data_IF_524379716601
#
_entry.id   IF_524379716601
#
_cell.length_a   1.000
_cell.length_b   1.000
_cell.length_c   1.000
_cell.angle_alpha   90.00
_cell.angle_beta   90.00
_cell.angle_gamma   90.00
#
_symmetry.space_group_name_H-M   'P 1'
#
loop_
_entity.id
_entity.type
_entity.pdbx_description
1 polymer ?
#
# COMPACT_ATOMS: atom_id res chain seq x y z
N UNK A 1 -24.70 -7.62 -2.65
CA UNK A 1 -24.25 -6.30 -3.44
C UNK A 1 -22.45 -6.71 -3.21
N UNK A 2 -21.61 -6.53 -4.09
CA UNK A 2 -20.61 -6.73 -3.85
C UNK A 2 -19.91 -5.41 -3.33
N UNK A 3 -18.56 -5.88 -2.15
CA UNK A 3 -18.14 -4.55 -1.52
C UNK A 3 -16.75 -5.35 -1.39
N UNK A 4 -15.78 -4.01 -0.86
CA UNK A 4 -14.50 -4.37 -0.66
C UNK A 4 -14.20 -3.52 0.53
N UNK A 5 -13.34 -3.72 1.18
CA UNK A 5 -13.16 -2.43 2.76
C UNK A 5 -11.88 -2.09 2.26
N UNK A 6 -11.97 -0.58 1.76
CA UNK A 6 -11.00 -0.01 1.24
C UNK A 6 -10.78 1.02 2.59
N UNK A 7 -9.14 1.11 2.64
CA UNK A 7 -8.86 1.85 3.46
C UNK A 7 -9.30 3.82 3.61
N UNK A 8 -8.15 4.16 2.22
CA UNK A 8 -8.28 5.38 1.61
C UNK A 8 -8.40 5.44 0.17
N UNK A 9 -8.96 6.51 -0.51
CA UNK A 9 -8.87 6.72 -2.07
C UNK A 9 -8.16 8.70 -2.08
N UNK A 10 -7.39 7.88 -3.01
CA UNK A 10 -6.13 9.18 -3.46
C UNK A 10 -6.31 10.02 -4.62
N UNK A 11 -7.06 10.91 -4.81
CA UNK A 11 -7.23 11.82 -6.18
C UNK A 11 -6.09 12.40 -6.82
N UNK A 12 -5.72 12.08 -7.70
CA UNK A 12 -4.70 13.11 -8.81
C UNK A 12 -3.52 12.35 -8.16
N UNK A 13 -3.17 10.84 -7.99
CA UNK A 13 -2.12 10.54 -7.22
C UNK A 13 -1.00 10.48 -8.36
N UNK A 14 0.21 10.84 -8.38
CA UNK A 14 1.58 11.06 -9.42
C UNK A 14 2.47 9.85 -9.06
N UNK A 15 2.32 9.15 -8.06
CA UNK A 15 3.60 8.30 -8.07
C UNK A 15 2.87 6.61 -8.08
N UNK A 16 2.18 6.30 -8.27
CA UNK A 16 1.26 4.95 -8.10
C UNK A 16 0.88 4.32 -9.50
N UNK A 17 1.63 5.10 -10.78
CA UNK A 17 1.49 4.54 -11.91
C UNK A 17 1.53 5.77 -12.94
N UNK A 18 1.54 5.37 -13.73
CA UNK A 18 1.82 6.77 -15.13
C UNK A 18 0.56 7.31 -15.04
N UNK A 19 0.69 8.78 -15.31
CA UNK A 19 -0.05 9.88 -15.48
C UNK A 19 -1.02 10.75 -13.91
N UNK A 20 -2.02 11.06 -13.90
CA UNK A 20 -2.68 11.72 -12.86
C UNK A 20 -3.56 10.70 -12.57
N UNK A 21 -4.17 10.02 -11.17
CA UNK A 21 -4.16 8.79 -11.14
C UNK A 21 -5.36 8.39 -9.71
N UNK A 22 -6.62 7.82 -9.61
CA UNK A 22 -7.10 7.76 -8.42
C UNK A 22 -6.94 6.77 -7.89
N UNK A 23 -6.32 6.62 -6.70
CA UNK A 23 -5.66 4.93 -6.34
C UNK A 23 -6.73 4.63 -4.97
N UNK A 24 -7.51 3.75 -5.21
CA UNK A 24 -8.07 2.93 -3.99
C UNK A 24 -7.19 1.60 -3.20
N UNK A 25 -6.52 2.50 -1.80
CA UNK A 25 -6.16 2.18 -1.07
C UNK A 25 -6.60 0.68 -0.14
N UNK A 26 -6.25 -0.51 -0.32
CA UNK A 26 -7.52 -1.50 0.31
C UNK A 26 -6.91 -2.08 1.52
N UNK A 27 -7.72 -2.89 2.62
CA UNK A 27 -7.32 -2.94 4.12
C UNK A 27 -6.53 -4.41 3.72
N UNK A 28 -6.23 -4.88 4.48
CA UNK A 28 -5.92 -6.35 4.66
C UNK A 28 -4.48 -5.93 4.04
N UNK A 29 -3.18 -6.95 4.50
CA UNK A 29 -2.10 -7.41 3.83
C UNK A 29 -1.43 -8.79 4.28
N UNK A 30 -0.93 -9.38 3.81
CA UNK A 30 -0.57 -10.81 4.58
C UNK A 30 1.14 -10.29 4.74
N UNK A 31 1.35 -9.32 4.64
CA UNK A 31 3.05 -9.01 5.09
C UNK A 31 3.16 -7.81 6.08
N UNK A 32 3.98 -8.16 7.03
CA UNK A 32 3.83 -7.53 8.08
C UNK A 32 5.63 -6.62 7.98
N UNK A 33 5.76 -5.49 6.95
CA UNK A 33 7.36 -4.76 6.67
C UNK A 33 6.79 -3.76 7.69
N UNK A 34 8.52 -3.93 8.29
CA UNK A 34 9.09 -3.16 9.47
C UNK A 34 9.24 -1.85 9.29
N UNK A 35 9.19 -1.55 7.83
CA UNK A 35 9.05 -0.20 7.04
C UNK A 35 7.74 0.57 6.69
N UNK A 36 7.02 0.00 6.85
CA UNK A 36 5.14 -0.13 6.38
C UNK A 36 4.81 1.09 6.48
N UNK A 37 4.58 2.06 5.38
CA UNK A 37 4.29 3.47 5.20
C UNK A 37 2.72 3.84 5.68
N UNK A 38 1.92 2.19 5.79
CA UNK A 38 0.56 1.69 5.99
C UNK A 38 0.19 1.16 6.60
N UNK A 39 0.71 1.31 7.75
CA UNK A 39 0.37 0.49 9.38
C UNK A 39 -1.07 0.02 9.15
N UNK A 40 -1.83 0.98 8.93
CA UNK A 40 -3.40 0.82 9.08
C UNK A 40 -3.91 -0.02 8.20
N UNK A 41 -3.25 -0.26 7.29
CA UNK A 41 -3.71 -1.21 6.02
C UNK A 41 -3.06 -2.97 6.09
N UNK A 42 -2.87 -2.74 7.29
CA UNK A 42 -2.45 -4.42 7.63
C UNK A 42 -3.46 -5.44 8.06
N UNK A 43 -4.21 -4.74 8.84
CA UNK A 43 -5.59 -5.58 9.19
C UNK A 43 -6.61 -5.41 7.75
N UNK A 44 -7.40 -6.31 8.13
CA UNK A 44 -8.56 -7.05 7.01
C UNK A 44 -9.66 -6.16 7.37
N UNK A 45 -9.68 -5.66 8.67
CA UNK A 45 -10.89 -5.46 9.90
C UNK A 45 -10.65 -3.66 10.11
N UNK A 46 -11.77 -2.48 9.70
CA UNK A 46 -11.80 -1.31 10.27
C UNK A 46 -10.78 -1.35 11.70
N UNK A 47 -10.47 -0.40 11.99
CA UNK A 47 -9.56 -0.02 12.97
C UNK A 47 -9.70 1.75 13.59
N UNK A 48 -9.60 1.60 14.25
CA UNK A 48 -9.98 3.54 14.69
C UNK A 48 -8.58 3.84 14.92
N UNK A 49 -8.26 4.72 14.53
CA UNK A 49 -7.33 5.75 14.82
C UNK A 49 -7.25 6.78 16.23
N UNK A 50 -6.24 7.35 16.53
CA UNK A 50 -6.02 8.04 17.53
C UNK A 50 -4.95 9.40 16.52
N UNK A 51 -5.54 10.63 16.58
CA UNK A 51 -4.30 11.24 15.86
C UNK A 51 -4.08 12.53 17.88
N UNK A 52 -3.25 12.14 18.26
CA UNK A 52 -3.22 13.07 19.59
C UNK A 52 -2.98 14.28 19.78
N UNK A 53 -1.85 14.91 18.39
CA UNK A 53 -1.84 16.26 18.26
C UNK A 53 -3.09 17.22 17.63
N UNK A 54 -4.03 16.27 17.33
CA UNK A 54 -5.32 17.03 17.52
C UNK A 54 -6.85 17.22 18.68
N UNK A 55 -6.51 15.84 19.84
CA UNK A 55 -7.07 16.25 20.49
C UNK A 55 -6.72 17.12 21.35
N UNK A 56 -8.28 17.52 21.84
CA UNK A 56 -8.19 19.10 22.58
C UNK A 56 -9.03 18.56 23.86
N UNK A 57 -8.56 17.15 24.44
CA UNK A 57 -9.19 16.89 25.66
C UNK A 57 -10.93 17.33 26.13
N UNK A 58 -11.78 17.25 24.92
CA UNK A 58 -13.05 17.57 25.27
C UNK A 58 -13.54 16.49 25.90
N UNK A 59 -13.26 15.12 25.92
CA UNK A 59 -14.17 13.89 26.59
C UNK A 59 -14.98 13.83 26.18
N UNK A 60 -15.90 14.11 24.84
CA UNK A 60 -17.09 13.60 24.16
C UNK A 60 -17.17 12.26 23.72
N UNK A 61 -15.88 12.00 23.26
CA UNK A 61 -15.75 10.28 22.60
C UNK A 61 -16.22 9.29 24.12
N UNK A 62 -15.82 9.87 25.24
CA UNK A 62 -16.00 8.73 26.72
C UNK A 62 -17.12 8.69 26.46
N UNK A 63 -18.37 10.07 26.54
CA UNK A 63 -19.27 10.18 26.31
C UNK A 63 -20.34 9.02 25.92
N UNK A 64 -20.00 8.95 24.80
CA UNK A 64 -20.09 7.66 23.77
C UNK A 64 -19.93 6.33 23.70
N UNK A 65 -18.57 6.04 24.25
CA UNK A 65 -18.07 5.01 24.35
C UNK A 65 -16.79 5.44 25.68
N UNK A 66 -17.70 4.10 26.33
CA UNK A 66 -16.67 3.68 27.90
C UNK A 66 -14.90 3.46 27.67
N UNK A 67 -15.19 2.80 26.28
CA UNK A 67 -13.37 2.50 26.30
C UNK A 67 -12.46 3.35 25.98
N UNK A 68 -12.76 4.98 25.65
CA UNK A 68 -11.71 6.19 26.01
C UNK A 68 -12.02 6.38 27.53
N UNK A 69 -10.44 6.40 27.81
CA UNK A 69 -10.43 7.43 29.25
C UNK A 69 -8.91 8.22 29.07
N UNK A 70 -8.94 8.76 30.11
CA UNK A 70 -8.10 10.15 30.52
C UNK A 70 -7.34 9.51 31.56
N UNK A 71 -5.55 9.72 31.28
CA UNK A 71 -4.72 9.30 32.41
C UNK A 71 -4.86 10.55 33.14
N UNK A 72 -4.25 10.73 34.49
CA UNK A 72 -3.69 11.80 35.28
C UNK A 72 -3.01 13.15 34.50
N UNK A 73 -2.44 12.56 33.51
CA UNK A 73 -1.56 13.27 32.49
C UNK A 73 -2.36 14.30 31.53
N UNK A 74 -3.90 13.63 31.50
CA UNK A 74 -4.54 14.22 30.37
C UNK A 74 -4.42 13.58 29.23
N UNK A 75 -3.33 12.17 28.72
CA UNK A 75 -3.09 11.49 28.02
C UNK A 75 -4.50 10.72 27.37
N UNK A 76 -5.04 10.94 26.29
CA UNK A 76 -5.73 10.15 25.80
C UNK A 76 -5.63 8.79 25.74
N UNK A 77 -6.31 7.67 26.12
CA UNK A 77 -6.47 6.12 25.79
C UNK A 77 -7.26 5.43 25.41
N UNK A 78 -7.34 4.17 24.69
CA UNK A 78 -8.73 3.64 24.18
C UNK A 78 -7.95 2.24 24.49
N UNK A 79 -9.09 1.51 25.10
CA UNK A 79 -9.15 -0.02 24.80
C UNK A 79 -9.24 -0.66 24.01
N UNK A 80 -8.30 -1.23 22.92
CA UNK A 80 -8.34 -1.35 21.90
C UNK A 80 -9.02 -2.75 21.41
N UNK A 81 -8.37 -3.85 22.46
CA UNK A 81 -8.82 -5.07 22.44
C UNK A 81 -10.41 -5.39 22.68
N UNK A 82 -11.44 -4.41 22.84
CA UNK A 82 -12.94 -4.29 22.82
C UNK A 82 -13.54 -3.57 22.03
N UNK A 83 -12.34 -3.15 20.86
CA UNK A 83 -13.27 -1.80 20.44
C UNK A 83 -13.84 -2.51 18.86
N UNK A 84 -15.25 -2.78 18.76
CA UNK A 84 -15.70 -2.67 17.49
C UNK A 84 -15.92 -2.25 16.22
N UNK A 85 -14.98 -0.83 16.16
CA UNK A 85 -14.53 0.31 15.22
C UNK A 85 -16.15 0.67 14.88
N UNK A 86 -17.23 0.80 15.23
CA UNK A 86 -18.19 1.01 15.21
C UNK A 86 -18.42 2.77 14.84
N UNK A 87 -17.42 3.79 14.97
CA UNK A 87 -17.52 4.69 14.63
C UNK A 87 -18.12 5.69 15.49
N UNK A 88 -18.82 5.60 16.48
CA UNK A 88 -19.18 6.64 17.46
C UNK A 88 -18.54 7.79 17.77
N UNK A 89 -17.43 7.10 18.21
CA UNK A 89 -16.43 7.65 18.68
C UNK A 89 -15.89 9.21 17.97
N UNK A 90 -16.01 8.68 16.74
CA UNK A 90 -15.36 9.47 15.56
C UNK A 90 -16.69 10.28 15.05
N UNK A 91 -17.56 10.19 14.97
CA UNK A 91 -19.19 11.06 14.79
C UNK A 91 -19.36 11.95 15.70
N UNK A 92 -18.66 11.63 17.13
CA UNK A 92 -18.78 12.85 18.42
C UNK A 92 -17.54 13.66 18.62
N UNK A 93 -16.34 13.57 17.73
CA UNK A 93 -15.31 14.23 17.51
C UNK A 93 -15.35 15.87 17.31
N UNK A 94 -15.10 16.38 17.67
CA UNK A 94 -15.60 18.23 16.89
C UNK A 94 -14.79 18.54 16.23
N UNK A 95 -13.26 17.66 16.76
CA UNK A 95 -11.84 18.41 15.63
C UNK A 95 -10.94 17.10 15.34
N UNK A 96 -11.83 16.11 14.91
CA UNK A 96 -11.63 14.97 13.77
C UNK A 96 -10.11 14.03 14.49
N UNK A 97 -10.01 14.63 15.66
CA UNK A 97 -8.91 13.64 16.69
C UNK A 97 -8.75 11.90 16.56
N UNK A 98 -10.23 11.83 16.41
CA UNK A 98 -10.71 10.13 16.09
C UNK A 98 -10.96 9.92 14.55
N UNK A 99 -10.32 8.94 13.80
CA UNK A 99 -10.73 8.57 12.66
C UNK A 99 -10.66 6.76 12.43
N UNK A 100 -11.71 6.32 11.48
CA UNK A 100 -12.18 4.75 11.02
C UNK A 100 -10.94 4.72 9.96
N UNK A 101 -10.10 3.90 10.08
CA UNK A 101 -9.36 3.28 8.92
C UNK A 101 -10.17 2.30 8.57
N UNK A 102 -10.61 2.12 7.45
CA UNK A 102 -11.31 0.96 6.66
C UNK A 102 -12.43 1.60 6.56
N UNK A 103 -13.48 1.64 5.39
CA UNK A 103 -14.84 1.80 5.18
C UNK A 103 -15.13 0.63 4.49
N UNK A 104 -16.38 0.02 4.66
CA UNK A 104 -16.84 -1.26 3.75
C UNK A 104 -17.39 -0.15 2.36
N UNK A 105 -16.96 -0.55 1.21
CA UNK A 105 -17.15 0.23 -0.10
C UNK A 105 -18.14 -0.56 -1.01
N UNK A 106 -19.12 -0.17 -1.57
CA UNK A 106 -19.90 -0.96 -2.46
C UNK A 106 -19.46 -0.81 -3.66
N UNK A 107 -19.21 -1.54 -4.77
CA UNK A 107 -18.74 -1.50 -6.31
C UNK A 107 -19.13 -0.24 -7.17
N UNK A 108 -20.38 0.03 -7.02
CA UNK A 108 -21.31 1.25 -7.61
C UNK A 108 -20.73 2.23 -7.03
N UNK A 109 -20.07 2.82 -5.49
CA UNK A 109 -19.49 3.67 -4.90
C UNK A 109 -18.58 4.10 -5.63
N UNK A 110 -17.92 2.80 -5.59
CA UNK A 110 -15.99 2.38 -5.75
C UNK A 110 -16.20 3.19 -7.23
N UNK A 111 -16.57 2.44 -8.41
CA UNK A 111 -16.99 3.28 -9.94
C UNK A 111 -17.51 4.34 -10.12
N UNK A 112 -18.61 5.24 -9.43
CA UNK A 112 -18.47 6.47 -9.18
C UNK A 112 -18.05 7.33 -8.88
N UNK A 113 -16.49 7.22 -7.93
CA UNK A 113 -15.69 7.75 -6.75
C UNK A 113 -14.50 8.10 -7.97
N UNK A 114 -14.02 6.74 -8.76
CA UNK A 114 -12.91 6.30 -9.89
C UNK A 114 -12.92 7.43 -11.35
N UNK A 115 -14.70 7.04 -11.48
CA UNK A 115 -15.35 8.33 -12.43
C UNK A 115 -15.27 9.87 -12.46
N UNK A 116 -15.43 10.19 -11.38
CA UNK A 116 -15.34 11.89 -11.43
C UNK A 116 -13.73 12.38 -11.66
N UNK A 117 -13.09 11.71 -11.51
CA UNK A 117 -12.02 12.26 -12.22
C UNK A 117 -11.50 11.68 -13.60
N UNK A 118 -12.29 10.85 -14.18
CA UNK A 118 -11.85 10.64 -15.57
C UNK A 118 -11.55 11.59 -16.80
N UNK A 119 -11.68 12.80 -16.43
CA UNK A 119 -11.36 13.95 -17.11
C UNK A 119 -10.04 14.10 -17.33
N UNK A 120 -9.60 14.07 -15.85
CA UNK A 120 -8.04 14.09 -15.60
C UNK A 120 -7.52 13.17 -16.20
N UNK A 121 -7.75 11.64 -16.39
CA UNK A 121 -7.02 10.66 -16.80
C UNK A 121 -7.04 10.79 -18.53
N UNK A 122 -7.92 11.70 -18.93
CA UNK A 122 -7.86 11.62 -20.45
C UNK A 122 -6.68 12.34 -20.72
N UNK A 123 -6.73 13.57 -20.19
CA UNK A 123 -5.98 14.69 -20.10
C UNK A 123 -4.13 13.95 -20.52
N UNK A 124 -3.92 13.28 -19.09
CA UNK A 124 -2.34 12.82 -18.75
C UNK A 124 -2.13 11.49 -19.24
N UNK A 125 -2.96 10.93 -19.88
CA UNK A 125 -2.43 9.30 -19.84
C UNK A 125 -2.94 8.72 -18.59
N UNK A 126 -3.44 8.91 -17.56
CA UNK A 126 -3.76 8.56 -16.04
C UNK A 126 -4.63 7.43 -16.01
N UNK A 127 -5.14 7.24 -14.68
CA UNK A 127 -6.20 5.96 -14.54
C UNK A 127 -6.73 5.77 -13.41
N UNK A 128 -6.71 4.62 -13.07
CA UNK A 128 -7.34 4.05 -11.30
C UNK A 128 -5.66 2.84 -11.45
N UNK A 129 -5.28 3.04 -10.10
CA UNK A 129 -4.92 2.34 -9.47
C UNK A 129 -5.34 1.41 -8.18
N UNK A 130 -5.31 0.25 -8.04
CA UNK A 130 -5.54 -0.54 -7.14
C UNK A 130 -4.15 -0.86 -5.96
N UNK A 131 -4.22 -0.37 -4.90
CA UNK A 131 -2.88 -0.80 -3.79
C UNK A 131 -3.58 -0.56 -2.42
N UNK A 132 -2.63 -0.40 -1.33
CA UNK A 132 -2.77 -0.21 0.15
C UNK A 132 -1.81 -1.04 0.36
N UNK A 133 -2.91 -2.30 1.64
CA UNK A 133 -2.41 -3.45 1.82
C UNK A 133 -1.40 -4.14 1.06
N UNK A 134 -2.63 -5.22 0.39
CA UNK A 134 -2.75 -6.51 -0.46
C UNK A 134 -4.33 -6.26 -1.01
N UNK A 135 -4.22 -5.70 -2.91
CA UNK A 135 -5.59 -5.54 -3.28
C UNK A 135 -5.85 -6.96 -3.45
N UNK A 136 -4.82 -7.94 -3.79
CA UNK A 136 -5.20 -8.99 -4.51
C UNK A 136 -5.92 -10.02 -3.33
N UNK A 137 -5.81 -9.73 -2.35
CA UNK A 137 -6.64 -10.55 -0.50
C UNK A 137 -8.22 -10.07 -1.10
N UNK A 138 -8.31 -9.21 -1.88
CA UNK A 138 -9.87 -8.75 -1.71
C UNK A 138 -10.13 -8.72 -3.78
N UNK A 139 -9.57 -9.91 -4.34
CA UNK A 139 -9.45 -9.98 -5.69
C UNK A 139 -10.81 -10.37 -6.08
N UNK A 140 -11.77 -10.80 -5.66
CA UNK A 140 -13.39 -10.64 -6.40
C UNK A 140 -13.87 -9.29 -6.71
N UNK A 141 -13.60 -8.61 -5.71
CA UNK A 141 -13.68 -7.04 -5.68
C UNK A 141 -13.04 -6.04 -6.55
N UNK A 142 -11.81 -6.50 -6.52
CA UNK A 142 -10.54 -5.69 -7.19
C UNK A 142 -11.02 -5.88 -8.74
N UNK A 143 -11.03 -7.40 -8.98
CA UNK A 143 -11.44 -7.53 -10.48
C UNK A 143 -12.93 -7.19 -10.88
N UNK A 144 -13.68 -7.05 -10.03
CA UNK A 144 -15.35 -6.27 -10.76
C UNK A 144 -15.14 -5.31 -10.76
N UNK A 145 -14.54 -4.48 -10.01
CA UNK A 145 -13.84 -2.54 -9.96
C UNK A 145 -13.25 -2.70 -11.08
N UNK A 146 -11.86 -3.47 -11.54
CA UNK A 146 -11.34 -3.05 -12.75
C UNK A 146 -12.04 -3.09 -14.30
N UNK A 147 -13.11 -3.94 -13.59
CA UNK A 147 -14.09 -4.86 -15.22
C UNK A 147 -14.82 -3.24 -15.36
N UNK A 148 -15.47 -3.00 -14.82
CA UNK A 148 -16.23 -1.35 -14.47
C UNK A 148 -15.14 -0.62 -15.34
N UNK A 149 -14.72 -0.22 -14.70
CA UNK A 149 -13.01 0.73 -14.87
C UNK A 149 -12.61 0.83 -16.58
N UNK A 150 -12.95 -0.82 -17.18
CA UNK A 150 -12.39 -1.14 -18.50
C UNK A 150 -13.30 -0.69 -19.42
N UNK A 151 -14.70 -0.70 -18.82
CA UNK A 151 -15.80 -0.60 -19.90
C UNK A 151 -15.62 0.80 -20.16
N UNK A 152 -15.14 2.05 -19.08
CA UNK A 152 -15.11 3.33 -19.61
C UNK A 152 -13.82 3.72 -20.40
N UNK A 153 -13.06 2.70 -20.77
CA UNK A 153 -11.48 2.79 -21.44
C UNK A 153 -10.88 3.78 -19.82
N UNK A 154 -11.11 3.68 -19.00
CA UNK A 154 -9.67 4.12 -17.68
C UNK A 154 -8.56 2.63 -18.46
N UNK A 155 -7.64 3.35 -18.20
CA UNK A 155 -6.60 2.87 -17.72
C UNK A 155 -6.11 1.90 -16.34
N UNK A 156 -5.83 0.79 -16.03
CA UNK A 156 -6.01 -0.11 -15.00
C UNK A 156 -4.17 -0.56 -14.39
N UNK A 157 -4.05 -0.04 -12.88
CA UNK A 157 -2.94 -0.73 -12.34
C UNK A 157 -3.69 -1.55 -11.15
N UNK A 158 -2.54 -2.49 -10.95
CA UNK A 158 -2.78 -3.41 -9.68
C UNK A 158 -1.43 -3.05 -9.06
N UNK A 159 -1.28 -2.64 -7.66
CA UNK A 159 0.00 -2.59 -7.07
C UNK A 159 0.09 -3.28 -6.02
N UNK A 160 0.69 -4.61 -6.28
CA UNK A 160 1.07 -5.91 -5.31
C UNK A 160 2.33 -6.05 -4.85
N UNK A 161 2.17 -6.82 -3.55
CA UNK A 161 3.10 -7.28 -2.72
C UNK A 161 3.99 -8.50 -3.52
N UNK A 162 2.73 -9.09 -4.50
CA UNK A 162 2.77 -10.64 -4.79
C UNK A 162 2.69 -11.95 -3.78
N UNK A 163 2.81 -11.36 -2.68
CA UNK A 163 2.15 -12.65 -1.56
C UNK A 163 0.97 -13.12 -1.09
N UNK A 164 0.42 -13.67 -2.63
CA UNK A 164 -1.53 -14.42 -2.90
C UNK A 164 -1.38 -15.71 -3.67
N UNK A 165 -1.93 -16.29 -3.66
CA UNK A 165 -2.21 -17.29 -4.41
C UNK A 165 -2.13 -16.68 -5.88
N UNK A 166 -2.40 -17.21 -6.80
CA UNK A 166 -1.83 -17.37 -8.11
C UNK A 166 -3.16 -17.03 -8.71
N UNK A 167 -4.64 -17.70 -8.16
CA UNK A 167 -5.67 -17.90 -8.77
C UNK A 167 -6.55 -16.20 -8.66
N UNK A 168 -5.43 -15.50 -7.46
CA UNK A 168 -5.91 -14.05 -7.34
C UNK A 168 -5.54 -13.22 -8.33
N UNK A 169 -4.65 -13.11 -9.05
CA UNK A 169 -3.60 -12.88 -10.14
C UNK A 169 -4.32 -13.35 -11.35
N UNK A 170 -5.35 -14.33 -11.36
CA UNK A 170 -5.88 -15.01 -12.80
C UNK A 170 -7.13 -14.13 -12.58
N UNK A 171 -8.04 -13.70 -11.96
CA UNK A 171 -8.96 -12.79 -11.84
C UNK A 171 -8.98 -11.24 -12.57
N UNK A 172 -7.58 -11.10 -12.19
CA UNK A 172 -7.63 -9.58 -12.36
C UNK A 172 -6.58 -9.42 -13.76
N UNK A 173 -5.99 -10.46 -14.12
CA UNK A 173 -5.36 -10.29 -15.43
C UNK A 173 -5.81 -9.97 -16.45
N UNK A 174 -6.95 -10.11 -17.09
CA UNK A 174 -7.53 -9.82 -17.94
C UNK A 174 -7.92 -8.21 -18.48
N UNK A 175 -8.11 -8.01 -16.85
CA UNK A 175 -8.64 -6.61 -16.80
C UNK A 175 -7.16 -5.37 -16.16
N UNK A 176 -6.28 -5.94 -15.98
CA UNK A 176 -5.08 -4.63 -15.66
C UNK A 176 -4.57 -4.62 -16.98
N UNK A 177 -3.76 -3.37 -17.18
CA UNK A 177 -3.11 -3.33 -18.01
C UNK A 177 -1.27 -3.09 -17.66
N UNK A 178 -1.32 -2.81 -15.84
CA UNK A 178 0.33 -2.86 -15.56
C UNK A 178 0.12 -2.64 -14.35
N UNK A 179 1.42 -3.62 -13.78
CA UNK A 179 1.39 -4.73 -12.94
C UNK A 179 2.36 -3.40 -12.01
N UNK A 180 2.74 -3.19 -10.86
CA UNK A 180 3.07 -2.64 -10.06
C UNK A 180 3.62 -3.34 -8.81
N UNK A 181 4.93 -4.20 -9.22
CA UNK A 181 5.24 -5.43 -8.21
C UNK A 181 6.31 -4.96 -7.41
N UNK A 182 5.85 -5.12 -6.15
CA UNK A 182 6.74 -4.92 -4.96
C UNK A 182 8.10 -5.79 -4.55
N UNK A 183 8.89 -5.67 -4.85
CA UNK A 183 10.27 -6.77 -4.81
C UNK A 183 11.19 -6.38 -3.50
N UNK A 184 11.34 -6.40 -2.55
CA UNK A 184 11.50 -6.11 -1.39
C UNK A 184 12.71 -6.62 -0.87
N UNK A 185 13.37 -7.94 -1.38
CA UNK A 185 14.55 -8.52 -0.93
C UNK A 185 14.71 -10.10 -1.59
N UNK A 186 16.22 -10.17 -2.78
CA UNK A 186 16.08 -10.95 -3.37
C UNK A 186 16.45 -12.42 -2.33
N UNK A 187 16.96 -12.22 -0.96
CA UNK A 187 17.14 -13.60 -0.26
C UNK A 187 15.50 -13.75 0.10
N UNK A 188 15.09 -15.08 0.42
CA UNK A 188 13.78 -15.43 1.57
C UNK A 188 14.07 -15.24 3.15
N UNK A 189 15.53 -15.19 3.44
CA UNK A 189 15.51 -15.60 4.79
C UNK A 189 15.78 -13.88 5.31
N UNK A 190 16.04 -13.31 4.57
CA UNK A 190 15.95 -11.57 4.71
C UNK A 190 14.94 -11.11 4.89
N UNK A 191 13.89 -11.54 3.58
CA UNK A 191 12.55 -11.15 3.33
C UNK A 191 11.95 -11.36 4.20
N UNK A 192 11.94 -12.54 5.00
CA UNK A 192 10.96 -13.12 5.73
C UNK A 192 11.42 -12.24 7.06
N UNK A 193 13.23 -12.11 7.66
CA UNK A 193 13.38 -11.48 8.95
C UNK A 193 12.04 -9.63 9.27
N UNK A 194 12.15 -9.52 7.43
CA UNK A 194 11.79 -7.95 7.86
C UNK A 194 10.04 -7.58 7.31
N UNK A 195 9.80 -8.32 7.01
CA UNK A 195 8.26 -8.76 6.50
C UNK A 195 7.29 -9.70 7.41
N UNK A 196 7.82 -10.49 7.65
CA UNK A 196 7.57 -11.87 8.09
C UNK A 196 7.16 -12.87 7.28
N UNK A 197 7.25 -12.59 5.87
CA UNK A 197 7.27 -14.17 5.12
C UNK A 197 8.31 -13.99 4.39
N UNK A 198 8.56 -15.67 3.69
CA UNK A 198 9.39 -15.88 2.93
C UNK A 198 9.31 -14.98 1.25
N UNK A 199 9.88 -15.13 0.45
CA UNK A 199 9.83 -14.21 -0.84
C UNK A 199 9.01 -15.68 -1.87
N UNK A 200 9.30 -17.00 -1.37
CA UNK A 200 9.02 -18.03 -2.57
C UNK A 200 8.24 -17.76 -3.35
N UNK A 201 6.84 -17.63 -2.93
CA UNK A 201 5.58 -17.17 -3.40
C UNK A 201 5.61 -16.34 -4.24
N UNK A 202 6.40 -15.01 -4.30
CA UNK A 202 6.05 -13.48 -4.73
C UNK A 202 6.89 -13.73 -6.02
N UNK A 203 8.15 -14.58 -6.08
CA UNK A 203 9.04 -14.66 -6.77
C UNK A 203 8.59 -15.57 -8.16
N UNK A 204 7.86 -17.08 -7.52
CA UNK A 204 7.14 -17.50 -8.70
C UNK A 204 5.89 -17.18 -9.47
N UNK A 205 5.11 -15.87 -8.40
CA UNK A 205 3.82 -15.29 -9.40
C UNK A 205 4.61 -13.90 -10.08
N UNK A 206 5.97 -13.16 -9.56
CA UNK A 206 6.51 -12.39 -10.60
C UNK A 206 6.94 -13.55 -12.02
N UNK A 207 7.12 -14.29 -11.34
CA UNK A 207 7.96 -15.39 -13.01
C UNK A 207 6.67 -15.45 -13.89
N UNK A 208 5.52 -16.27 -13.11
CA UNK A 208 4.87 -16.42 -13.73
C UNK A 208 3.50 -14.73 -14.36
N UNK A 209 3.50 -14.16 -13.96
CA UNK A 209 3.13 -12.60 -14.45
C UNK A 209 3.86 -12.15 -15.45
N UNK A 210 5.37 -12.58 -15.35
CA UNK A 210 5.97 -11.59 -16.69
C UNK A 210 5.44 -13.07 -17.87
N UNK A 211 5.44 -14.10 -17.64
CA UNK A 211 5.36 -14.83 -18.88
C UNK A 211 3.36 -14.79 -19.55
N UNK A 212 3.06 -14.25 -18.94
CA UNK A 212 1.84 -13.59 -19.27
C UNK A 212 1.84 -12.41 -20.62
N UNK A 213 2.90 -11.90 -20.50
CA UNK A 213 3.21 -10.64 -21.26
C UNK A 213 2.37 -9.04 -20.97
N UNK A 214 2.43 -9.27 -19.58
CA UNK A 214 1.65 -8.18 -18.76
C UNK A 214 2.63 -7.10 -18.43
N UNK A 215 2.22 -5.91 -19.24
CA UNK A 215 3.64 -4.84 -18.59
C UNK A 215 4.01 -5.03 -16.90
N UNK A 216 5.25 -4.84 -16.61
CA UNK A 216 5.54 -4.79 -14.78
C UNK A 216 6.43 -3.81 -14.61
N UNK A 217 6.09 -2.53 -14.00
CA UNK A 217 7.10 -1.96 -13.51
C UNK A 217 7.44 -2.74 -11.72
N UNK A 218 8.79 -2.99 -11.54
CA UNK A 218 9.27 -3.47 -10.16
C UNK A 218 9.48 -2.27 -9.20
N UNK A 219 8.41 -2.50 -8.27
CA UNK A 219 8.89 -1.34 -6.78
C UNK A 219 9.64 -2.05 -6.04
N UNK A 220 10.97 -0.77 -5.83
CA UNK A 220 12.25 -1.91 -4.70
C UNK A 220 11.77 -0.84 -3.36
N UNK A 221 11.24 -0.65 -2.36
CA UNK A 221 11.33 -0.31 -1.30
C UNK A 221 12.74 -0.16 -0.46
N UNK A 222 13.54 1.08 -0.65
CA UNK A 222 15.08 1.20 -0.55
C UNK A 222 15.44 1.48 1.06
N UNK A 223 15.89 0.10 2.15
CA UNK A 223 15.79 0.43 3.02
C UNK A 223 17.78 -0.02 3.85
N UNK A 224 18.09 1.44 3.80
CA UNK A 224 19.66 1.42 4.12
C UNK A 224 19.81 0.54 5.04
N UNK A 225 20.96 -0.24 4.41
CA UNK A 225 21.83 -1.30 5.34
C UNK A 225 20.66 -2.68 5.41
N UNK A 226 19.92 -3.35 4.65
CA UNK A 226 19.27 -3.82 4.82
C UNK A 226 18.83 -4.24 3.04
N UNK A 227 17.96 -3.39 2.17
CA UNK A 227 18.41 -4.17 0.92
C UNK A 227 19.60 -3.25 -0.16
N UNK A 228 20.38 -2.43 0.41
CA UNK A 228 21.37 -1.35 0.05
C UNK A 228 22.57 -2.32 -0.30
N UNK A 229 22.59 -2.75 0.17
CA UNK A 229 24.01 -3.50 -0.12
C UNK A 229 24.69 -4.57 -1.16
N UNK A 230 25.66 -4.47 -1.34
CA UNK A 230 26.32 -5.16 -2.84
C UNK A 230 25.54 -6.39 -2.78
N UNK A 231 25.53 -7.60 -2.02
CA UNK A 231 24.42 -8.67 -2.26
C UNK A 231 23.63 -8.73 -2.94
N UNK A 232 22.48 -7.90 -2.20
CA UNK A 232 21.27 -7.07 -2.27
C UNK A 232 20.95 -7.18 -3.58
N UNK A 233 22.14 -6.03 -4.04
CA UNK A 233 21.81 -5.56 -5.38
C UNK A 233 21.87 -6.10 -6.42
N UNK A 234 22.64 -7.32 -6.26
CA UNK A 234 23.60 -8.24 -6.96
C UNK A 234 21.87 -8.98 -7.66
N UNK A 235 21.57 -9.35 -6.38
CA UNK A 235 20.56 -10.32 -6.50
C UNK A 235 19.01 -10.19 -7.14
N UNK A 236 18.73 -8.78 -6.74
CA UNK A 236 18.16 -7.44 -7.59
C UNK A 236 18.17 -7.65 -9.19
N UNK A 237 19.81 -7.32 -9.57
CA UNK A 237 20.12 -7.29 -10.62
C UNK A 237 19.91 -9.00 -11.89
N UNK A 238 19.76 -9.84 -10.66
CA UNK A 238 19.87 -11.25 -11.30
C UNK A 238 18.38 -11.47 -11.60
N UNK A 239 17.37 -11.00 -10.57
CA UNK A 239 16.19 -11.70 -10.84
C UNK A 239 15.30 -10.80 -12.01
N UNK A 240 15.95 -9.48 -11.89
CA UNK A 240 15.18 -8.05 -12.50
C UNK A 240 15.67 -8.06 -14.51
N UNK A 241 17.01 -8.79 -14.20
CA UNK A 241 17.39 -9.12 -15.94
C UNK A 241 16.71 -10.49 -16.73
N UNK A 242 16.12 -11.23 -15.89
CA UNK A 242 15.42 -12.68 -16.46
C UNK A 242 14.03 -12.07 -16.95
N UNK A 243 13.37 -11.09 -16.27
CA UNK A 243 11.85 -10.45 -17.05
C UNK A 243 12.17 -9.69 -18.01
N UNK A 244 11.35 -10.89 -19.05
CA UNK A 244 11.17 -9.84 -20.48
C UNK A 244 9.78 -8.88 -20.86
N UNK A 245 9.49 -8.72 -19.36
CA UNK A 245 8.20 -7.55 -19.98
C UNK A 245 8.53 -7.16 -18.65
N UNK A 246 9.74 -6.49 -18.24
CA UNK A 246 9.69 -5.49 -16.92
C UNK A 246 10.26 -4.11 -17.98
N UNK A 247 9.16 -3.24 -17.39
CA UNK A 247 8.87 -1.89 -18.18
C UNK A 247 10.05 -1.07 -17.35
N UNK A 248 9.84 -0.79 -15.95
CA UNK A 248 10.96 0.07 -15.60
C UNK A 248 11.25 -0.34 -13.88
N UNK A 249 12.06 -0.12 -13.13
CA UNK A 249 12.38 -0.41 -11.71
C UNK A 249 12.20 0.76 -10.99
N UNK A 250 11.46 1.11 -10.19
CA UNK A 250 11.07 2.23 -9.29
C UNK A 250 11.73 1.82 -8.12
N UNK A 251 12.73 2.62 -7.56
CA UNK A 251 13.49 2.99 -6.19
C UNK A 251 12.53 3.92 -5.34
N UNK A 252 12.21 3.40 -4.20
CA UNK A 252 11.24 3.88 -3.50
C UNK A 252 12.26 4.01 -1.97
N UNK A 253 12.64 5.27 -1.73
CA UNK A 253 13.16 5.79 -0.80
C UNK A 253 12.71 5.56 0.60
N UNK A 254 13.15 5.03 1.93
CA UNK A 254 12.48 4.95 3.09
C UNK A 254 12.57 5.96 3.69
N UNK A 255 11.51 6.39 4.47
CA UNK A 255 10.99 7.71 5.41
C UNK A 255 10.06 7.22 6.47
N UNK A 256 9.95 7.67 7.29
CA UNK A 256 9.29 7.42 8.44
C UNK A 256 7.97 7.88 8.54
N UNK A 257 7.04 6.66 9.12
CA UNK A 257 5.72 6.71 9.31
C UNK A 257 4.94 7.18 10.58
N UNK A 258 6.09 7.88 11.39
CA UNK A 258 5.43 7.30 12.88
C UNK A 258 3.99 7.48 13.10
N UNK A 259 3.63 9.30 12.82
CA UNK A 259 2.57 9.56 12.94
C UNK A 259 1.08 8.29 13.06
N UNK A 260 1.24 7.75 11.63
CA UNK A 260 0.39 6.75 11.43
C UNK A 260 0.74 5.38 12.16
N UNK A 261 1.69 4.82 13.02
CA UNK A 261 1.65 3.93 14.15
C UNK A 261 1.50 4.60 15.21
N UNK A 262 1.68 6.44 15.49
CA UNK A 262 1.34 6.56 16.63
C UNK A 262 -0.62 6.52 16.87
N UNK A 263 -1.30 7.15 15.70
CA UNK A 263 -2.51 6.77 15.60
C UNK A 263 -3.19 5.28 15.82
N UNK A 264 -2.55 4.85 15.68
CA UNK A 264 -2.62 3.08 16.22
C UNK A 264 -1.80 2.25 17.67
N UNK A 265 -1.70 3.26 18.44
CA UNK A 265 -0.97 3.15 19.36
C UNK A 265 0.05 1.99 19.23
N UNK A 266 0.70 2.05 18.31
CA UNK A 266 1.71 1.18 17.84
C UNK A 266 3.51 1.90 17.81
N UNK A 267 4.19 1.17 18.55
CA UNK A 267 5.72 1.98 17.85
C UNK A 267 6.19 1.62 16.74
N UNK A 268 6.64 2.47 15.74
CA UNK A 268 7.25 2.15 14.59
C UNK A 268 8.52 1.79 14.73
N UNK A 269 8.21 0.39 13.80
CA UNK A 269 10.02 -0.79 14.07
C UNK A 269 11.24 -0.09 13.78
N UNK A 270 10.87 0.77 13.16
CA UNK A 270 12.49 1.19 12.44
C UNK A 270 13.04 2.48 12.92
N UNK A 271 12.49 3.34 13.90
CA UNK A 271 12.22 4.50 14.82
C UNK A 271 13.70 5.11 14.65
N UNK A 272 14.56 4.46 14.57
CA UNK A 272 16.08 4.38 15.08
C UNK A 272 16.63 4.77 13.78
N UNK A 273 16.86 3.86 12.67
CA UNK A 273 17.02 3.92 11.51
C UNK A 273 17.02 5.21 10.80
N UNK A 274 17.96 5.98 10.12
CA UNK A 274 17.96 7.05 8.95
C UNK A 274 17.09 6.94 7.94
N UNK A 275 16.09 8.31 7.63
CA UNK A 275 15.92 7.90 6.16
C UNK A 275 16.47 7.87 5.02
N UNK A 276 16.20 7.48 4.51
CA UNK A 276 17.27 6.95 2.82
C UNK A 276 17.51 8.44 2.33
N UNK A 277 18.87 8.53 2.03
CA UNK A 277 19.38 9.87 1.53
C UNK A 277 19.20 9.91 0.03
N UNK A 278 18.82 10.99 -0.66
CA UNK A 278 18.89 10.76 -2.18
C UNK A 278 20.12 10.65 -2.91
N UNK A 279 21.38 11.02 -1.97
CA UNK A 279 22.70 10.33 -2.41
C UNK A 279 22.28 8.59 -2.72
N UNK A 280 22.20 7.79 -1.82
CA UNK A 280 22.22 6.58 -1.55
C UNK A 280 20.80 6.01 -2.40
N UNK A 281 19.57 6.59 -2.90
CA UNK A 281 19.23 6.37 -3.66
C UNK A 281 19.84 6.53 -4.87
N UNK A 282 20.40 7.47 -5.47
CA UNK A 282 21.05 7.88 -6.52
C UNK A 282 21.79 6.47 -7.22
N UNK A 283 22.63 6.27 -6.26
CA UNK A 283 23.44 5.70 -5.98
C UNK A 283 22.77 3.79 -6.52
N UNK A 284 21.81 3.74 -6.38
CA UNK A 284 21.16 2.43 -6.16
C UNK A 284 20.57 2.56 -7.65
N UNK A 285 20.17 3.69 -8.42
CA UNK A 285 19.30 3.90 -9.28
C UNK A 285 20.23 3.44 -10.44
N UNK A 286 21.67 4.46 -10.04
CA UNK A 286 22.86 4.43 -11.05
C UNK A 286 23.42 3.18 -11.21
N UNK A 287 23.30 1.46 -10.14
CA UNK A 287 23.69 0.55 -10.24
C UNK A 287 22.69 0.14 -11.18
N UNK A 288 21.20 -0.01 -11.16
CA UNK A 288 20.84 -0.59 -11.87
C UNK A 288 20.60 0.11 -13.50
N UNK A 289 20.76 1.18 -13.52
CA UNK A 289 21.03 1.86 -14.99
C UNK A 289 22.59 0.70 -15.95
N UNK A 290 23.61 0.54 -14.40
CA UNK A 290 24.75 0.27 -15.58
C UNK A 290 24.52 -1.20 -15.62
N UNK A 291 23.61 -1.61 -14.96
CA UNK A 291 22.90 -3.45 -15.55
C UNK A 291 22.10 -3.28 -16.44
N UNK A 292 21.82 -3.00 -17.23
CA UNK A 292 21.05 -2.28 -17.97
C UNK A 292 19.82 -2.32 -18.05
N UNK A 293 19.19 -2.23 -16.52
CA UNK A 293 17.60 -2.62 -16.00
C UNK A 293 17.12 -0.89 -16.37
N UNK A 294 16.58 -0.47 -16.68
CA UNK A 294 15.61 0.62 -16.71
C UNK A 294 15.02 1.23 -15.82
N UNK A 295 14.92 2.44 -15.12
CA UNK A 295 14.60 2.88 -13.87
C UNK A 295 14.22 4.24 -14.08
N UNK A 296 12.68 4.06 -13.81
CA UNK A 296 11.84 5.29 -13.58
C UNK A 296 11.93 6.19 -12.42
N UNK A 297 11.31 7.19 -12.65
CA UNK A 297 11.34 8.94 -11.61
C UNK A 297 10.90 8.53 -10.61
#
# INVERSE_FOLDING_TARGET
MLTGNILDIKHLAVHDGPGLRTTFFFKGCPLRCRWCHNPESQSAKPELGLLINRCIDCRRCQEVCKLHTFNKDGKHLIERAQCTSCGRCVNACPVNALELYGTRMTLENAVADALSDQAFYRANGGGCTLSGGEPLQQSDFAAALLTELKKHKIHTAVDTCGAVPWSAFEKVLPVTDLFLFDLKHPESAAHKQMTGLGNELLLENLQKLDKTGKPIEVRIPLIPGFNSTPEALAGFADILSKLENLTSVKVLPFHHARFKYQALDMTEPLKDLAACSDELAEEVRAFFRKNNINVSE
#
